data_IF_873345069630
#
_entry.id   IF_873345069630
#
_cell.length_a   1.000
_cell.length_b   1.000
_cell.length_c   1.000
_cell.angle_alpha   90.00
_cell.angle_beta   90.00
_cell.angle_gamma   90.00
#
_symmetry.space_group_name_H-M   'P 1'
#
loop_
_entity.id
_entity.type
_entity.pdbx_description
1 polymer ?
#
# COMPACT_ATOMS: atom_id res chain seq x y z
N UNK A 1 6.19 4.37 11.54
CA UNK A 1 5.43 3.24 11.00
C UNK A 1 4.23 2.67 11.71
N UNK A 2 2.98 2.44 10.89
CA UNK A 2 1.94 1.64 11.38
C UNK A 2 2.19 0.17 10.39
N UNK A 3 1.97 -1.05 11.15
CA UNK A 3 1.81 -1.75 9.86
C UNK A 3 0.38 -2.95 10.06
N UNK A 4 0.35 -3.55 9.18
CA UNK A 4 -0.76 -4.66 9.31
C UNK A 4 -2.59 -3.72 10.17
N UNK A 5 -2.38 -2.19 8.80
CA UNK A 5 -3.60 -1.44 9.40
C UNK A 5 -4.62 -2.01 8.29
N UNK A 6 -5.64 -2.80 9.25
CA UNK A 6 -7.31 -3.57 8.38
C UNK A 6 -7.86 -1.97 7.94
N UNK A 7 -7.89 -1.99 6.92
CA UNK A 7 -8.73 -0.75 6.00
C UNK A 7 -9.97 -1.27 5.88
N UNK A 8 -10.50 -2.46 5.70
CA UNK A 8 -11.32 -3.20 5.09
C UNK A 8 -11.41 -4.77 5.19
N UNK A 9 -12.58 -5.35 5.61
CA UNK A 9 -12.85 -6.65 5.61
C UNK A 9 -13.52 -7.13 4.15
N UNK A 10 -13.31 -8.48 3.51
CA UNK A 10 -13.96 -9.00 2.80
C UNK A 10 -14.64 -10.41 2.65
N UNK A 11 -15.72 -10.84 2.96
CA UNK A 11 -15.97 -11.89 3.45
C UNK A 11 -15.28 -12.19 4.89
N UNK A 12 -14.37 -13.11 4.99
CA UNK A 12 -13.27 -13.54 6.48
C UNK A 12 -11.80 -12.56 6.10
N UNK A 13 -11.39 -12.17 4.97
CA UNK A 13 -10.16 -11.55 4.82
C UNK A 13 -10.32 -10.14 4.98
N UNK A 14 -9.41 -9.84 5.81
CA UNK A 14 -8.55 -8.61 6.03
C UNK A 14 -7.86 -7.86 5.11
N UNK A 15 -8.61 -6.60 4.26
CA UNK A 15 -7.59 -6.15 3.86
C UNK A 15 -6.32 -5.06 4.50
N UNK A 16 -5.21 -5.20 4.46
CA UNK A 16 -4.16 -4.72 4.96
C UNK A 16 -3.25 -3.56 4.48
N UNK A 17 -2.84 -2.32 5.43
CA UNK A 17 -2.26 -1.66 5.05
C UNK A 17 -1.16 -1.57 5.83
N UNK A 18 -0.02 -0.45 5.36
CA UNK A 18 1.35 0.14 6.25
C UNK A 18 1.27 1.53 5.57
N UNK A 19 1.39 2.26 6.55
CA UNK A 19 1.47 3.88 6.52
C UNK A 19 2.70 3.97 7.39
N UNK A 20 2.79 4.96 6.36
CA UNK A 20 4.71 5.45 6.71
C UNK A 20 4.16 7.15 6.67
N UNK A 21 4.73 7.56 7.93
CA UNK A 21 4.74 9.19 8.36
C UNK A 21 6.02 9.59 8.41
N UNK A 22 5.88 10.97 7.91
CA UNK A 22 7.33 11.87 7.57
C UNK A 22 8.05 12.04 8.98
N UNK A 23 9.44 11.94 9.02
CA UNK A 23 10.07 12.42 10.75
C UNK A 23 9.71 13.99 10.93
N UNK A 24 9.32 15.00 9.80
CA UNK A 24 8.73 16.20 10.26
C UNK A 24 7.34 16.41 10.00
N UNK A 25 6.81 17.28 10.63
CA UNK A 25 5.19 17.58 10.34
C UNK A 25 5.44 18.98 9.58
N UNK A 26 5.78 18.92 8.13
CA UNK A 26 5.70 19.77 7.53
C UNK A 26 4.49 20.72 6.92
N UNK A 27 3.45 19.85 7.47
CA UNK A 27 2.26 20.44 7.19
C UNK A 27 1.35 20.50 8.06
N UNK A 28 0.26 21.23 8.43
CA UNK A 28 -0.66 21.13 9.23
C UNK A 28 -2.15 20.03 9.23
N UNK A 29 -1.88 19.44 7.71
CA UNK A 29 -2.50 18.44 6.85
C UNK A 29 -1.43 18.09 6.03
N UNK A 30 -0.92 17.20 6.13
CA UNK A 30 0.24 16.56 5.56
C UNK A 30 -0.59 15.57 3.57
N UNK A 31 -0.64 15.80 2.64
CA UNK A 31 -0.26 15.51 1.40
C UNK A 31 -0.51 13.78 1.69
N UNK A 32 -1.16 12.68 0.86
CA UNK A 32 -0.96 11.12 1.42
C UNK A 32 -0.92 10.75 -0.56
N UNK A 33 0.25 9.88 -0.34
CA UNK A 33 0.74 9.43 -1.33
C UNK A 33 -0.32 7.60 -1.22
N UNK A 34 -0.95 7.20 -1.90
CA UNK A 34 -1.56 6.26 -1.55
C UNK A 34 -1.15 5.28 -3.01
N UNK A 35 -0.52 4.23 -2.39
CA UNK A 35 0.25 3.42 -3.62
C UNK A 35 -0.14 2.06 -3.23
N UNK A 36 -0.95 1.41 -4.33
CA UNK A 36 -0.94 0.01 -5.04
C UNK A 36 -0.20 -1.09 -5.36
N UNK A 37 0.51 -2.30 -5.27
CA UNK A 37 1.71 -2.67 -6.02
C UNK A 37 1.20 -3.28 -7.16
N UNK A 38 1.93 -3.60 -8.34
CA UNK A 38 1.79 -3.97 -9.18
C UNK A 38 1.46 -5.48 -9.31
N UNK A 39 1.97 -6.25 -10.36
CA UNK A 39 2.15 -7.88 -10.40
C UNK A 39 0.62 -8.35 -10.91
N UNK A 40 0.05 -7.32 -12.03
CA UNK A 40 -1.22 -8.23 -13.05
C UNK A 40 -2.13 -8.46 -12.20
N UNK A 41 -2.68 -7.71 -11.13
CA UNK A 41 -3.60 -8.36 -9.80
C UNK A 41 -3.51 -10.06 -9.58
N UNK A 42 -2.50 -10.94 -9.76
CA UNK A 42 -2.57 -12.02 -9.47
C UNK A 42 -1.63 -12.34 -8.51
N UNK A 43 -0.56 -11.56 -8.40
CA UNK A 43 0.94 -11.66 -7.52
C UNK A 43 0.81 -10.02 -6.94
N UNK A 44 1.73 -10.26 -5.77
CA UNK A 44 2.36 -8.68 -4.83
C UNK A 44 1.36 -8.54 -3.69
N UNK A 45 2.20 -7.39 -2.90
CA UNK A 45 1.59 -7.45 -1.84
C UNK A 45 2.19 -5.87 -1.55
N UNK A 46 1.75 -5.13 -0.45
CA UNK A 46 1.96 -3.88 0.26
C UNK A 46 4.00 -4.13 0.64
N UNK A 47 4.31 -4.63 0.55
CA UNK A 47 5.53 -4.66 1.31
C UNK A 47 6.31 -4.25 -0.10
N UNK A 48 7.55 -3.38 -0.02
CA UNK A 48 8.28 -2.00 -0.85
C UNK A 48 9.79 -3.28 -1.37
N UNK A 49 9.75 -3.31 -2.45
CA UNK A 49 11.28 -3.13 -2.92
C UNK A 49 12.21 -2.05 -2.52
N UNK A 50 13.16 -1.89 -3.70
CA UNK A 50 14.28 -1.29 -3.39
C UNK A 50 13.26 0.10 -4.08
N UNK A 51 13.26 0.02 -5.41
CA UNK A 51 12.49 1.21 -6.22
C UNK A 51 11.43 1.54 -4.77
N UNK A 52 10.44 0.97 -4.78
CA UNK A 52 9.31 1.91 -3.88
C UNK A 52 10.04 2.65 -2.95
N UNK A 53 10.56 1.75 -1.99
CA UNK A 53 11.72 2.21 -0.37
C UNK A 53 11.75 3.67 -1.34
N UNK A 54 12.68 3.53 -2.29
CA UNK A 54 13.14 5.26 -2.96
C UNK A 54 12.25 6.13 -3.01
N UNK A 55 11.14 5.70 -3.41
CA UNK A 55 10.34 6.82 -4.03
C UNK A 55 9.34 7.60 -2.85
N UNK A 56 9.21 6.81 -1.43
CA UNK A 56 8.58 6.53 -0.67
C UNK A 56 9.41 6.94 0.42
N UNK A 57 10.78 7.19 0.56
CA UNK A 57 12.00 8.05 1.24
C UNK A 57 12.16 9.44 0.75
N UNK A 58 11.74 9.56 -0.80
CA UNK A 58 11.44 11.03 -1.23
C UNK A 58 10.66 12.09 -0.96
N UNK A 59 9.30 11.36 -0.97
CA UNK A 59 8.38 11.70 -0.44
C UNK A 59 8.25 11.68 1.01
N UNK A 60 8.24 11.22 1.83
CA UNK A 60 8.55 11.36 3.18
C UNK A 60 9.44 12.29 3.63
N UNK A 61 10.55 12.66 2.96
CA UNK A 61 11.73 13.79 2.88
C UNK A 61 10.52 14.96 2.77
N UNK A 62 9.89 15.38 2.30
CA UNK A 62 8.80 16.12 1.62
C UNK A 62 7.58 16.75 2.34
N UNK A 63 7.20 15.33 3.56
CA UNK A 63 5.93 16.25 4.48
C UNK A 63 4.44 15.60 4.06
N UNK A 64 5.16 14.28 3.02
CA UNK A 64 3.98 13.43 2.62
C UNK A 64 4.00 12.04 3.20
N UNK A 65 2.62 11.50 3.74
CA UNK A 65 2.31 10.35 3.99
C UNK A 65 2.15 9.37 3.39
N UNK A 66 2.93 8.59 3.44
CA UNK A 66 2.78 7.44 2.46
C UNK A 66 2.28 6.02 3.18
N UNK A 67 0.97 5.67 1.82
CA UNK A 67 0.32 4.15 2.34
C UNK A 67 1.09 3.20 0.98
N UNK A 68 1.35 2.17 1.69
CA UNK A 68 1.01 0.80 0.42
C UNK A 68 0.19 0.24 1.14
N UNK A 69 -0.60 -0.60 0.15
CA UNK A 69 -2.24 -1.61 0.28
C UNK A 69 -1.95 -2.68 -0.41
N UNK A 70 -2.51 -3.58 0.65
CA UNK A 70 -2.69 -5.21 -0.20
C UNK A 70 -3.99 -5.04 -0.19
N UNK A 71 -4.26 -5.63 -1.64
CA UNK A 71 -5.81 -5.68 -2.47
C UNK A 71 -5.68 -7.06 -2.45
N UNK A 72 -6.95 -7.58 -2.99
CA UNK A 72 -7.58 -9.04 -3.15
C UNK A 72 -6.74 -9.69 -4.75
N UNK A 73 -5.80 -10.83 -4.52
CA UNK A 73 -5.23 -11.05 -5.96
C UNK A 73 -6.61 -12.11 -6.70
N UNK A 74 -6.71 -11.85 -7.67
CA UNK A 74 -7.04 -12.86 -8.62
C UNK A 74 -6.67 -14.58 -8.15
N UNK A 75 -7.33 -15.29 -8.18
CA UNK A 75 -7.12 -17.28 -8.39
C UNK A 75 -7.26 -17.60 -9.50
N UNK A 76 -6.73 -18.69 -9.65
CA UNK A 76 -6.71 -19.50 -10.87
C UNK A 76 -8.08 -20.83 -10.58
N UNK A 77 -8.84 -20.21 -9.66
CA UNK A 77 -10.16 -20.78 -9.12
C UNK A 77 -11.23 -19.58 -9.36
N UNK A 78 -10.67 -18.34 -9.33
CA UNK A 78 -11.96 -17.73 -9.20
C UNK A 78 -12.58 -17.64 -11.06
N UNK A 79 -13.82 -17.23 -10.69
CA UNK A 79 -14.64 -17.39 -12.46
C UNK A 79 -14.17 -16.36 -12.95
N UNK A 80 -13.34 -15.10 -12.18
CA UNK A 80 -13.15 -13.63 -13.19
C UNK A 80 -11.64 -13.62 -13.97
N UNK A 81 -11.05 -15.38 -13.59
CA UNK A 81 -9.63 -14.93 -13.59
C UNK A 81 -9.70 -14.87 -15.63
N UNK A 82 -8.87 -14.07 -16.29
CA UNK A 82 -8.93 -13.83 -17.44
C UNK A 82 -7.99 -15.40 -18.08
N UNK A 83 -8.65 -15.85 -19.21
CA UNK A 83 -8.22 -17.25 -19.94
C UNK A 83 -6.82 -16.62 -20.49
#
# INVERSE_FOLDING_TARGET
MLRDVGYKTVAQTKMLMDIYYPAEHKHDRAPVFYYTHGGGWYVGSKELDDTQQKIFSGLLQHGVVCVSINYRLVSASMPEHPV
#
